data_IF_295353226301
#
_entry.id   IF_295353226301
#
_cell.length_a   1.000
_cell.length_b   1.000
_cell.length_c   1.000
_cell.angle_alpha   90.00
_cell.angle_beta   90.00
_cell.angle_gamma   90.00
#
_symmetry.space_group_name_H-M   'P 1'
#
loop_
_entity.id
_entity.type
_entity.pdbx_description
1 polymer ?
#
# COMPACT_ATOMS: atom_id res chain seq x y z
N UNK A 1 18.88 12.99 5.67
CA UNK A 1 17.67 12.48 5.18
C UNK A 1 17.00 11.90 6.18
N UNK A 2 15.76 11.91 6.31
CA UNK A 2 14.58 11.42 7.33
C UNK A 2 13.82 10.53 7.07
N UNK A 3 14.01 9.80 7.51
CA UNK A 3 12.86 8.22 7.33
C UNK A 3 12.46 8.00 8.12
N UNK A 4 11.05 7.21 7.97
CA UNK A 4 10.39 6.80 8.37
C UNK A 4 10.37 4.87 8.34
N UNK A 5 10.28 4.29 9.51
CA UNK A 5 10.88 2.88 9.58
C UNK A 5 9.15 2.39 9.68
N UNK A 6 8.62 1.43 8.98
CA UNK A 6 7.62 0.73 8.97
C UNK A 6 7.38 -1.06 9.22
N UNK A 7 6.23 -1.39 9.52
CA UNK A 7 6.38 -2.57 9.14
C UNK A 7 4.90 -3.34 10.26
N UNK A 8 4.73 -5.21 10.43
CA UNK A 8 3.94 -5.11 11.19
C UNK A 8 4.58 -6.53 11.65
N UNK A 9 4.23 -6.14 13.20
CA UNK A 9 5.05 -6.97 14.07
C UNK A 9 4.56 -8.16 14.18
N UNK A 10 3.36 -8.29 14.07
CA UNK A 10 2.72 -9.80 13.77
C UNK A 10 3.35 -10.52 12.93
N UNK A 11 4.19 -9.79 12.11
CA UNK A 11 4.43 -11.22 11.09
C UNK A 11 5.71 -11.78 11.73
N UNK A 12 6.23 -12.77 11.98
CA UNK A 12 7.10 -13.54 12.21
C UNK A 12 8.89 -12.90 11.24
N UNK A 13 10.06 -12.64 12.10
CA UNK A 13 11.26 -12.15 11.59
C UNK A 13 11.14 -10.58 11.67
N UNK A 14 9.60 -9.92 11.26
CA UNK A 14 9.69 -8.13 10.98
C UNK A 14 10.57 -7.65 12.68
N UNK A 15 10.15 -7.82 13.54
CA UNK A 15 10.46 -7.14 14.67
C UNK A 15 12.29 -6.99 14.68
N UNK A 16 12.90 -8.56 14.79
CA UNK A 16 14.24 -8.90 14.37
C UNK A 16 14.92 -8.08 13.27
N UNK A 17 14.56 -7.83 12.39
CA UNK A 17 14.45 -7.35 10.91
C UNK A 17 14.98 -5.72 11.28
N UNK A 18 13.95 -4.95 12.07
CA UNK A 18 14.36 -4.30 12.34
C UNK A 18 15.37 -3.97 13.33
N UNK A 19 15.45 -5.01 14.50
CA UNK A 19 16.58 -4.90 15.07
C UNK A 19 17.90 -4.43 14.59
N UNK A 20 18.07 -5.35 13.51
CA UNK A 20 19.43 -5.55 12.67
C UNK A 20 19.03 -4.36 11.46
N UNK A 21 18.33 -4.22 10.99
CA UNK A 21 18.50 -2.78 10.40
C UNK A 21 18.74 -1.73 10.64
N UNK A 22 17.98 -1.35 11.97
CA UNK A 22 18.34 0.02 12.39
C UNK A 22 19.50 0.78 13.08
N UNK A 23 20.65 -0.36 13.02
CA UNK A 23 21.95 0.45 13.09
C UNK A 23 22.85 1.09 11.65
N UNK A 24 22.09 0.36 10.33
CA UNK A 24 22.11 0.09 9.60
C UNK A 24 21.66 1.26 8.64
N UNK A 25 20.46 1.49 8.89
CA UNK A 25 19.95 2.44 8.55
C UNK A 25 20.07 4.31 8.93
N UNK A 26 20.55 3.80 10.56
CA UNK A 26 21.22 5.18 10.84
C UNK A 26 22.26 6.05 10.48
N UNK A 27 23.80 5.17 9.60
CA UNK A 27 24.47 5.32 8.99
C UNK A 27 24.32 6.31 7.75
N UNK A 28 22.94 6.27 7.54
CA UNK A 28 22.68 7.13 6.14
C UNK A 28 21.41 8.17 6.17
N UNK A 29 20.44 7.76 7.16
CA UNK A 29 19.59 8.49 7.54
C UNK A 29 19.00 8.43 8.96
N UNK A 30 18.05 9.58 9.65
CA UNK A 30 17.58 9.73 11.01
C UNK A 30 16.45 8.92 10.48
N UNK A 31 16.04 8.20 11.51
CA UNK A 31 14.85 7.67 11.54
C UNK A 31 13.98 8.67 12.68
N UNK A 32 13.13 9.15 12.10
CA UNK A 32 11.89 10.51 12.47
C UNK A 32 10.69 9.45 13.28
N UNK A 33 10.51 8.18 13.08
CA UNK A 33 9.38 7.44 13.76
C UNK A 33 9.53 6.29 13.09
N UNK A 34 9.21 5.21 14.29
CA UNK A 34 9.05 4.02 13.98
C UNK A 34 7.25 3.35 13.74
N UNK A 35 6.64 2.48 13.14
CA UNK A 35 5.52 1.62 13.22
C UNK A 35 5.18 0.61 13.11
N UNK A 36 5.08 -0.67 13.82
CA UNK A 36 5.22 -1.89 13.77
C UNK A 36 3.94 -2.28 13.99
N UNK A 37 2.73 -1.48 14.47
CA UNK A 37 1.14 -1.55 14.78
C UNK A 37 0.31 -1.70 13.39
N UNK A 38 0.79 -0.96 12.37
CA UNK A 38 0.27 -0.63 11.07
C UNK A 38 -1.49 0.49 11.50
N UNK A 39 -1.07 1.13 12.51
CA UNK A 39 -2.36 2.23 12.91
C UNK A 39 -2.20 2.97 13.41
N UNK A 40 -1.35 3.55 13.44
CA UNK A 40 -0.91 5.16 13.42
C UNK A 40 -0.42 5.80 12.00
N UNK A 41 -1.24 6.63 12.37
CA UNK A 41 -1.56 7.80 11.36
C UNK A 41 -0.02 7.92 10.87
N UNK A 42 -0.06 8.45 9.60
CA UNK A 42 1.54 9.19 9.38
C UNK A 42 1.38 10.45 8.66
N UNK A 43 0.27 11.02 8.80
CA UNK A 43 -0.06 12.21 7.78
C UNK A 43 0.62 13.33 8.88
N UNK A 44 1.06 13.47 9.57
CA UNK A 44 1.48 14.47 10.33
C UNK A 44 3.13 15.01 10.48
N UNK A 45 3.62 13.54 9.68
CA UNK A 45 5.24 13.11 9.99
C UNK A 45 5.65 13.77 8.75
N UNK A 46 6.92 14.78 8.53
CA UNK A 46 7.94 14.87 7.75
C UNK A 46 8.97 13.92 7.84
N UNK A 47 8.89 13.50 6.80
CA UNK A 47 9.68 12.40 6.63
C UNK A 47 10.16 12.41 4.62
N UNK A 48 11.45 11.63 4.36
CA UNK A 48 11.92 12.00 2.70
C UNK A 48 11.80 10.63 2.19
N UNK A 49 11.62 9.55 2.92
CA UNK A 49 11.62 8.17 2.63
C UNK A 49 10.39 7.66 3.94
N UNK A 50 9.65 6.26 3.21
CA UNK A 50 9.58 5.32 4.50
C UNK A 50 9.78 3.96 4.22
N UNK A 51 10.37 3.28 4.86
CA UNK A 51 11.04 2.11 4.61
C UNK A 51 10.47 1.11 4.83
N UNK A 52 10.00 0.37 4.16
CA UNK A 52 8.69 -0.66 5.02
C UNK A 52 8.89 -2.03 4.84
N UNK A 53 9.09 -2.83 5.87
CA UNK A 53 10.09 -4.36 6.45
C UNK A 53 8.96 -5.32 6.21
N UNK A 54 8.86 -6.13 5.26
CA UNK A 54 7.77 -7.38 4.72
C UNK A 54 7.40 -6.75 3.89
N UNK A 55 6.53 -7.44 3.11
CA UNK A 55 6.08 -7.71 1.55
C UNK A 55 5.17 -6.89 1.11
N UNK A 56 4.12 -7.13 -0.03
CA UNK A 56 3.16 -6.17 -0.76
C UNK A 56 2.22 -5.69 0.65
N UNK A 57 1.42 -6.72 1.23
CA UNK A 57 0.52 -5.89 2.69
C UNK A 57 1.05 -5.33 3.32
N UNK A 58 1.85 -4.94 3.93
CA UNK A 58 3.18 -3.78 4.29
C UNK A 58 2.98 -2.62 3.43
N UNK A 59 3.34 -2.82 2.29
CA UNK A 59 3.28 -1.60 1.53
C UNK A 59 1.71 -1.02 1.98
N UNK A 60 0.85 -1.48 1.22
CA UNK A 60 -1.01 -1.36 1.17
C UNK A 60 -0.75 -0.73 2.65
N UNK A 61 -0.88 -0.98 3.90
CA UNK A 61 -0.56 -0.69 4.67
C UNK A 61 -0.19 0.96 5.33
N UNK A 62 1.28 0.36 4.66
CA UNK A 62 1.95 1.96 4.88
C UNK A 62 1.11 3.18 3.68
N UNK A 63 0.73 2.88 2.24
CA UNK A 63 0.16 3.99 2.16
C UNK A 63 -0.71 4.26 2.10
N UNK A 64 -1.83 3.21 2.88
CA UNK A 64 -3.24 3.93 3.63
C UNK A 64 -2.45 4.87 5.10
N UNK A 65 -1.58 4.23 5.54
CA UNK A 65 -1.20 4.90 6.84
C UNK A 65 -0.60 6.53 6.53
N UNK A 66 0.24 6.60 5.34
CA UNK A 66 0.82 7.91 4.92
C UNK A 66 -0.86 9.04 4.52
N UNK A 67 -1.76 8.59 4.09
CA UNK A 67 -2.89 9.34 3.71
C UNK A 67 -2.75 9.82 2.34
N UNK A 68 -2.65 11.34 2.29
CA UNK A 68 -2.73 11.62 1.06
C UNK A 68 -0.87 12.33 1.20
N UNK A 69 -0.60 12.03 2.36
CA UNK A 69 1.04 12.95 2.38
C UNK A 69 1.99 11.86 1.77
N UNK A 70 1.86 11.14 1.04
CA UNK A 70 2.65 10.08 0.41
C UNK A 70 4.54 10.66 0.60
N UNK A 71 4.96 9.73 0.75
CA UNK A 71 6.44 9.95 0.57
C UNK A 71 7.15 8.55 0.05
N UNK A 72 8.32 8.47 -0.65
CA UNK A 72 8.40 7.51 -1.72
C UNK A 72 8.58 6.00 -0.68
N UNK A 73 8.30 5.02 -1.01
CA UNK A 73 9.23 3.87 -0.58
C UNK A 73 9.50 2.87 -0.89
N UNK A 74 10.01 2.48 -0.18
CA UNK A 74 11.11 1.20 0.06
C UNK A 74 10.86 -0.18 1.17
N UNK A 75 10.53 -1.09 -0.33
CA UNK A 75 9.95 -2.09 1.07
C UNK A 75 11.06 -3.52 0.90
N UNK A 76 11.48 -3.12 1.79
CA UNK A 76 12.99 -4.29 2.08
C UNK A 76 11.92 -5.90 2.67
N UNK A 77 12.13 -6.67 1.87
CA UNK A 77 11.35 -8.16 1.99
C UNK A 77 12.23 -8.89 3.00
N UNK A 78 12.01 -9.64 4.01
CA UNK A 78 12.36 -10.28 4.55
C UNK A 78 11.68 -11.38 4.70
N UNK A 79 11.51 -11.99 3.60
CA UNK A 79 11.12 -13.45 3.31
C UNK A 79 11.03 -13.67 2.17
N UNK A 80 9.54 -13.96 1.56
CA UNK A 80 9.44 -14.70 -0.31
C UNK A 80 8.95 -13.49 -0.33
N UNK A 81 9.63 -13.48 -1.43
CA UNK A 81 9.60 -11.60 -2.55
C UNK A 81 8.07 -11.89 -3.11
N UNK A 82 7.86 -10.63 -2.66
CA UNK A 82 6.26 -10.11 -3.52
C UNK A 82 6.38 -9.64 -4.89
N UNK A 83 5.34 -8.71 -5.73
CA UNK A 83 5.29 -8.09 -6.17
C UNK A 83 5.95 -7.15 -6.51
N UNK A 84 5.65 -5.70 -5.20
CA UNK A 84 5.96 -4.81 -4.87
C UNK A 84 7.14 -4.68 -4.10
N UNK A 85 7.31 -5.55 -3.17
CA UNK A 85 8.73 -5.89 -2.43
C UNK A 85 10.12 -6.71 -3.03
N UNK A 86 10.37 -6.17 -3.70
CA UNK A 86 12.01 -6.52 -4.66
C UNK A 86 13.10 -6.19 -3.56
N UNK A 87 13.36 -5.62 -2.81
CA UNK A 87 14.36 -4.87 -2.22
C UNK A 87 15.11 -6.16 -1.03
N UNK A 88 16.18 -7.02 -0.82
CA UNK A 88 16.90 -7.75 0.45
C UNK A 88 17.93 -6.57 1.43
N UNK A 89 17.54 -6.96 2.19
CA UNK A 89 18.27 -6.07 3.76
C UNK A 89 19.57 -6.26 3.32
N UNK A 90 20.41 -6.91 2.23
CA UNK A 90 21.88 -6.30 1.91
C UNK A 90 21.75 -5.41 1.04
N UNK A 91 20.86 -5.03 0.28
CA UNK A 91 20.67 -3.86 -0.66
C UNK A 91 19.97 -3.05 -0.53
N UNK A 92 19.95 -2.72 0.83
CA UNK A 92 19.33 -1.17 1.42
C UNK A 92 20.33 -0.28 1.87
N UNK A 93 21.62 -0.67 2.47
CA UNK A 93 22.54 0.31 2.22
C UNK A 93 22.85 0.92 1.41
N UNK A 94 23.17 -0.05 -0.01
CA UNK A 94 23.70 0.85 -1.29
C UNK A 94 22.58 1.80 -2.12
N UNK A 95 21.14 1.31 -1.83
CA UNK A 95 19.92 2.21 -1.64
C UNK A 95 19.64 3.25 -1.42
N UNK A 96 20.04 3.40 0.43
CA UNK A 96 20.16 4.56 1.18
C UNK A 96 20.80 5.62 0.63
N UNK A 97 22.28 4.96 0.40
CA UNK A 97 23.25 6.01 -0.05
C UNK A 97 23.22 6.52 -1.69
N UNK A 98 22.43 5.62 -2.07
CA UNK A 98 21.95 6.44 -3.53
C UNK A 98 20.56 7.47 -3.15
N UNK A 99 19.82 6.86 -2.58
CA UNK A 99 18.78 7.81 -2.01
C UNK A 99 18.76 9.01 -1.53
N UNK A 100 19.93 9.01 -0.65
CA UNK A 100 20.36 10.60 0.00
C UNK A 100 21.82 11.25 -1.10
N UNK A 101 22.18 10.30 -1.89
CA UNK A 101 22.65 11.57 -3.15
C UNK A 101 21.64 11.95 -4.04
N UNK A 102 20.17 11.33 -3.90
CA UNK A 102 19.10 12.22 -5.06
C UNK A 102 19.23 11.31 -6.35
N UNK A 103 20.04 10.24 -6.17
CA UNK A 103 20.19 9.36 -7.82
C UNK A 103 19.48 7.67 -8.04
N UNK A 104 17.86 8.06 -6.84
CA UNK A 104 17.15 7.05 -6.78
C UNK A 104 15.67 7.40 -8.09
N UNK A 105 15.23 6.63 -8.74
CA UNK A 105 14.33 7.26 -9.65
C UNK A 105 13.27 6.55 -8.55
N UNK A 106 12.20 7.60 -8.81
CA UNK A 106 11.12 7.39 -8.22
C UNK A 106 9.94 6.94 -9.24
N UNK A 107 8.60 6.00 -9.03
CA UNK A 107 7.61 5.83 -9.62
C UNK A 107 6.36 5.78 -9.12
N UNK A 108 5.77 6.58 -9.75
CA UNK A 108 4.30 6.75 -9.23
C UNK A 108 3.38 5.69 -9.65
N UNK A 109 2.35 5.38 -8.35
CA UNK A 109 1.96 4.09 -8.80
C UNK A 109 0.15 5.28 -8.67
N UNK A 110 -1.28 4.65 -9.19
CA UNK A 110 -2.41 5.38 -9.24
C UNK A 110 -2.98 4.75 -7.58
N UNK A 111 -3.74 5.35 -7.48
CA UNK A 111 -4.31 5.09 -6.55
C UNK A 111 -5.80 5.71 -6.21
N UNK A 112 -6.90 4.88 -6.02
CA UNK A 112 -7.93 5.16 -5.61
C UNK A 112 -8.74 6.20 -4.44
N UNK A 113 -9.46 7.03 -4.15
CA UNK A 113 -10.02 7.71 -3.66
C UNK A 113 -11.49 7.54 -3.68
N UNK A 114 -11.83 6.61 -2.26
CA UNK A 114 -13.27 5.98 -2.27
C UNK A 114 -14.00 6.23 -1.71
N UNK A 115 -14.73 7.34 -1.81
CA UNK A 115 -16.17 7.97 -1.02
C UNK A 115 -17.31 6.92 -0.89
N UNK A 116 -17.73 6.81 0.09
CA UNK A 116 -19.39 6.10 0.25
C UNK A 116 -19.88 7.22 1.16
N UNK A 117 -21.23 6.68 0.38
CA UNK A 117 -22.52 7.69 0.56
C UNK A 117 -23.50 7.14 0.69
N UNK A 118 -24.50 7.34 1.91
CA UNK A 118 -25.48 6.62 2.37
C UNK A 118 -26.77 7.79 2.41
N UNK A 119 -27.72 7.70 1.52
CA UNK A 119 -28.79 8.91 1.63
C UNK A 119 -28.18 9.92 1.43
N UNK A 120 -27.46 10.03 0.36
CA UNK A 120 -26.72 11.61 -0.06
C UNK A 120 -25.60 12.19 0.81
N UNK A 121 -25.18 11.25 1.62
CA UNK A 121 -24.76 11.85 2.82
C UNK A 121 -23.23 10.65 2.69
N UNK A 122 -21.59 11.53 2.91
CA UNK A 122 -20.63 10.62 2.77
C UNK A 122 -20.55 10.32 3.96
N UNK A 123 -20.46 8.97 4.14
CA UNK A 123 -20.29 8.41 5.74
C UNK A 123 -18.99 7.60 5.79
N UNK A 124 -17.88 7.65 5.04
CA UNK A 124 -16.49 7.37 4.70
C UNK A 124 -16.05 7.83 3.13
N UNK A 125 -14.51 7.64 3.44
CA UNK A 125 -13.49 8.04 2.70
C UNK A 125 -12.57 6.86 2.82
N UNK A 126 -11.64 6.28 1.44
CA UNK A 126 -11.16 4.98 2.11
C UNK A 126 -9.68 5.41 0.96
N UNK A 127 -8.38 5.34 0.87
CA UNK A 127 -7.58 5.02 -0.29
C UNK A 127 -6.98 3.87 -0.13
N UNK A 128 -7.32 3.13 -1.99
CA UNK A 128 -6.69 1.97 -1.95
C UNK A 128 -5.46 1.71 -3.14
N UNK A 129 -4.63 1.26 -3.20
CA UNK A 129 -3.24 1.34 -4.08
C UNK A 129 -3.77 -0.01 -4.89
N UNK A 130 -3.92 -1.05 -4.45
CA UNK A 130 -4.47 -2.13 -5.27
C UNK A 130 -6.11 -1.96 -5.67
N UNK A 131 -7.15 -1.88 -5.34
CA UNK A 131 -8.32 -2.26 -5.45
C UNK A 131 -9.27 -1.75 -4.90
N UNK A 132 -10.29 -1.09 -5.36
CA UNK A 132 -11.54 -0.97 -4.69
C UNK A 132 -12.55 -2.14 -4.87
N UNK A 133 -13.06 -2.65 -3.86
CA UNK A 133 -14.24 -3.98 -3.90
C UNK A 133 -15.62 -3.82 -2.95
N UNK A 134 -16.34 -3.81 -3.68
CA UNK A 134 -17.73 -3.97 -3.18
C UNK A 134 -18.33 -6.01 -3.64
N UNK A 135 -18.26 -6.07 -2.30
CA UNK A 135 -18.12 -7.36 -2.05
C UNK A 135 -19.93 -7.70 -1.25
N UNK A 136 -20.39 -9.03 -1.67
CA UNK A 136 -21.36 -9.54 -0.65
C UNK A 136 -20.69 -9.50 0.70
N UNK A 137 -21.99 -8.83 1.90
CA UNK A 137 -21.33 -9.55 3.34
C UNK A 137 -22.28 -10.14 3.88
N UNK A 138 -22.30 -11.25 4.69
CA UNK A 138 -22.90 -12.25 5.47
C UNK A 138 -24.51 -11.48 5.43
N UNK A 139 -25.12 -12.06 5.10
CA UNK A 139 -25.56 -13.78 4.74
C UNK A 139 -25.18 -14.30 3.62
N UNK A 140 -24.39 -13.29 2.93
CA UNK A 140 -24.22 -13.57 1.06
C UNK A 140 -25.20 -13.77 0.71
N UNK A 141 -25.60 -12.60 -0.59
CA UNK A 141 -26.64 -13.10 -1.50
C UNK A 141 -25.73 -11.90 -2.90
N UNK A 142 -26.30 -12.35 -3.59
CA UNK A 142 -26.62 -12.12 -5.00
C UNK A 142 -26.46 -10.13 -4.87
N UNK A 143 -25.62 -9.80 -5.45
CA UNK A 143 -25.72 -7.98 -5.46
C UNK A 143 -26.56 -7.77 -6.61
N UNK A 144 -26.69 -6.75 -6.71
CA UNK A 144 -27.41 -5.49 -7.88
C UNK A 144 -26.57 -4.71 -8.09
N UNK A 145 -25.86 -4.28 -8.63
CA UNK A 145 -24.76 -3.05 -8.89
C UNK A 145 -24.88 -2.58 -10.25
N UNK A 146 -25.34 -1.44 -10.08
CA UNK A 146 -25.02 -0.31 -11.22
C UNK A 146 -23.90 0.30 -11.20
N UNK A 147 -23.21 0.18 -12.84
CA UNK A 147 -22.05 0.89 -12.48
C UNK A 147 -22.49 2.18 -13.56
N UNK A 148 -22.18 3.14 -12.81
CA UNK A 148 -21.95 4.51 -13.75
C UNK A 148 -20.36 5.03 -13.86
N UNK A 149 -20.09 5.96 -15.07
CA UNK A 149 -18.61 6.02 -15.61
C UNK A 149 -19.33 7.64 -16.09
N UNK A 150 -18.43 8.14 -15.17
CA UNK A 150 -18.71 9.79 -15.95
C UNK A 150 -20.00 10.59 -15.48
N UNK A 151 -21.48 9.67 -14.47
CA UNK A 151 -22.56 9.82 -14.43
C UNK A 151 -23.62 9.47 -15.25
N UNK A 152 -22.65 8.91 -16.35
CA UNK A 152 -23.74 7.69 -17.04
C UNK A 152 -23.73 6.30 -16.85
N UNK A 153 -25.27 5.99 -16.87
CA UNK A 153 -25.15 4.11 -16.74
C UNK A 153 -24.66 3.56 -17.64
N UNK A 154 -23.67 2.45 -17.13
CA UNK A 154 -23.09 1.87 -18.31
C UNK A 154 -23.42 0.73 -18.31
N UNK A 155 -24.17 -0.41 -17.21
CA UNK A 155 -24.46 -1.66 -17.24
C UNK A 155 -24.72 -1.77 -15.61
N UNK A 156 -25.87 -3.14 -15.27
CA UNK A 156 -26.30 -3.32 -14.31
C UNK A 156 -25.19 -4.94 -14.33
N UNK A 157 -24.70 -5.44 -12.73
CA UNK A 157 -23.98 -6.62 -12.75
C UNK A 157 -25.17 -7.20 -12.01
N UNK A 158 -25.42 -8.78 -12.15
CA UNK A 158 -25.85 -9.53 -10.86
C UNK A 158 -24.49 -10.44 -10.39
N UNK A 159 -24.26 -10.44 -9.35
CA UNK A 159 -22.72 -10.93 -9.38
C UNK A 159 -22.45 -11.15 -7.14
N UNK A 160 -21.40 -11.76 -6.99
CA UNK A 160 -20.74 -11.85 -5.71
C UNK A 160 -20.13 -10.15 -5.15
N UNK A 161 -19.72 -9.66 -6.02
CA UNK A 161 -19.52 -8.17 -6.18
C UNK A 161 -19.04 -7.75 -7.29
N UNK A 162 -17.97 -6.30 -7.14
CA UNK A 162 -17.38 -5.55 -8.26
C UNK A 162 -16.22 -5.29 -7.80
N UNK A 163 -15.10 -5.61 -8.26
CA UNK A 163 -13.74 -4.95 -7.94
C UNK A 163 -13.30 -4.41 -9.18
N UNK A 164 -12.36 -2.95 -8.37
CA UNK A 164 -12.64 -2.09 -9.85
C UNK A 164 -10.54 -1.98 -9.19
N UNK A 165 -9.59 -2.15 -10.38
CA UNK A 165 -8.61 -2.15 -9.88
C UNK A 165 -7.51 -1.28 -10.31
N UNK A 166 -6.76 -0.99 -9.96
CA UNK A 166 -5.38 0.01 -10.47
C UNK A 166 -5.04 -0.57 -11.39
N UNK A 167 -3.56 -0.61 -12.07
CA UNK A 167 -2.74 -1.55 -12.92
C UNK A 167 -1.73 -2.14 -12.04
N UNK A 168 -1.48 -1.95 -10.53
CA UNK A 168 -0.62 -2.46 -9.35
C UNK A 168 -1.78 -3.48 -8.88
N UNK A 169 -2.99 -3.08 -8.40
CA UNK A 169 -3.91 -4.38 -8.29
C UNK A 169 -4.55 -5.24 -9.16
N UNK A 170 -3.83 -5.11 -10.40
CA UNK A 170 -4.23 -6.15 -11.65
C UNK A 170 -3.30 -7.27 -11.49
N UNK A 171 -2.54 -7.76 -10.48
CA UNK A 171 -2.16 -8.73 -10.18
C UNK A 171 -2.30 -9.42 -9.22
N UNK A 172 -3.11 -8.69 -7.69
CA UNK A 172 -3.97 -9.05 -6.70
C UNK A 172 -5.16 -10.08 -6.85
N UNK A 173 -5.99 -9.16 -5.92
CA UNK A 173 -7.77 -10.43 -6.08
C UNK A 173 -7.83 -9.95 -7.52
N UNK A 174 -7.96 -8.75 -8.87
CA UNK A 174 -8.48 -8.67 -9.59
C UNK A 174 -7.85 -9.92 -10.51
N UNK A 175 -6.81 -10.30 -9.99
CA UNK A 175 -6.11 -11.61 -11.10
C UNK A 175 -6.85 -13.19 -10.91
N UNK A 176 -7.42 -12.82 -9.59
CA UNK A 176 -7.65 -13.89 -8.75
C UNK A 176 -9.32 -14.18 -9.46
N UNK A 177 -9.64 -12.97 -10.18
CA UNK A 177 -11.41 -13.41 -9.90
C UNK A 177 -11.24 -13.26 -11.77
N UNK A 178 -9.62 -13.23 -12.34
CA UNK A 178 -9.85 -13.50 -13.94
C UNK A 178 -9.87 -11.93 -14.48
N UNK A 179 -9.28 -11.31 -13.67
CA UNK A 179 -8.97 -9.85 -14.18
C UNK A 179 -7.55 -9.78 -15.23
N UNK A 180 -7.34 -9.28 -16.13
CA UNK A 180 -5.91 -9.25 -16.93
C UNK A 180 -4.89 -8.43 -16.32
N UNK A 181 -3.59 -8.87 -16.62
CA UNK A 181 -2.61 -8.20 -16.01
C UNK A 181 -2.27 -7.10 -16.76
N UNK A 182 -2.33 -5.67 -16.02
CA UNK A 182 -2.05 -4.81 -16.61
C UNK A 182 -0.31 -3.98 -16.06
N UNK A 183 0.07 -2.89 -17.30
CA UNK A 183 1.26 -2.38 -16.68
C UNK A 183 1.42 -1.17 -17.02
#
# INVERSE_FOLDING_TARGET
>A
MRVVLLGFGGKPGVLEGADRLRPVIGQYAEIVAEDFTGTRPLTDLEADLAIVLGGDGSILRAARQMGYHQVPVVAVNLGRLGFLADLTPEELPQLLQQAAAGRVQIREHLMFECRLFRRGREVGCLLGLNETAVLAGPPFALLEIELYIDGELVTTYSCDGLIISTPVGSTAHSLSAGGPILR
#
